data_IF_578966884045
#
_entry.id   IF_578966884045
#
_cell.length_a   1.000
_cell.length_b   1.000
_cell.length_c   1.000
_cell.angle_alpha   90.00
_cell.angle_beta   90.00
_cell.angle_gamma   90.00
#
_symmetry.space_group_name_H-M   'P 1'
#
loop_
_entity.id
_entity.type
_entity.pdbx_description
1 polymer ?
#
# COMPACT_ATOMS: atom_id res chain seq x y z
N UNK A 1 19.87 -12.49 9.95
CA UNK A 1 20.39 -12.72 8.95
C UNK A 1 19.78 -11.52 8.08
N UNK A 2 20.49 -11.36 6.89
CA UNK A 2 19.33 -10.84 5.74
C UNK A 2 18.69 -11.41 4.91
N UNK A 3 17.96 -11.09 4.78
CA UNK A 3 16.78 -11.98 3.82
C UNK A 3 17.40 -12.92 2.84
N UNK A 4 18.03 -13.84 2.39
CA UNK A 4 18.51 -13.90 0.63
C UNK A 4 17.51 -13.44 0.20
N UNK A 5 18.41 -12.61 -0.88
CA UNK A 5 18.15 -12.10 -1.65
C UNK A 5 17.05 -13.19 -3.03
N UNK A 6 16.07 -12.48 -3.08
CA UNK A 6 14.89 -13.24 -4.13
C UNK A 6 15.59 -13.49 -5.40
N UNK A 7 16.10 -15.06 -5.77
CA UNK A 7 16.54 -14.96 -7.40
C UNK A 7 15.08 -15.06 -8.01
N UNK A 8 14.91 -14.27 -9.13
CA UNK A 8 14.48 -14.22 -10.31
C UNK A 8 13.30 -15.37 -10.76
N UNK A 9 13.89 -16.43 -10.60
CA UNK A 9 12.75 -17.73 -10.54
C UNK A 9 12.06 -17.43 -9.59
N UNK A 10 12.52 -16.91 -8.12
CA UNK A 10 10.97 -16.79 -6.84
C UNK A 10 10.34 -16.07 -7.10
N UNK A 11 10.49 -14.85 -7.94
CA UNK A 11 9.70 -13.70 -8.09
C UNK A 11 8.62 -14.11 -9.52
N UNK A 12 9.61 -15.17 -10.39
CA UNK A 12 8.18 -15.84 -11.31
C UNK A 12 7.24 -16.59 -10.50
N UNK A 13 7.90 -17.09 -9.75
CA UNK A 13 7.04 -18.63 -8.87
C UNK A 13 5.69 -17.82 -8.33
N UNK A 14 6.26 -16.77 -7.65
CA UNK A 14 5.21 -16.22 -6.45
C UNK A 14 4.53 -15.26 -7.05
N UNK A 15 4.80 -14.53 -8.40
CA UNK A 15 3.50 -14.06 -9.51
C UNK A 15 2.43 -15.56 -9.91
N UNK A 16 3.06 -16.85 -10.23
CA UNK A 16 2.60 -17.14 -11.33
C UNK A 16 1.00 -18.09 -10.48
N UNK A 17 0.40 -17.79 -11.71
CA UNK A 17 -1.13 -18.82 -10.97
C UNK A 17 -0.29 -20.50 -11.63
N UNK A 18 -0.65 -21.54 -10.72
CA UNK A 18 -0.33 -22.68 -10.72
C UNK A 18 -1.23 -23.72 -11.54
N UNK A 19 -0.50 -24.26 -12.75
CA UNK A 19 -1.30 -24.84 -13.36
C UNK A 19 -1.22 -23.93 -14.76
N UNK A 20 -1.15 -23.23 -15.06
CA UNK A 20 -1.67 -21.49 -15.87
C UNK A 20 -0.51 -20.86 -16.50
N UNK A 21 0.42 -21.56 -17.49
CA UNK A 21 1.68 -20.45 -17.80
C UNK A 21 1.68 -19.72 -18.85
N UNK A 22 2.23 -18.34 -18.38
CA UNK A 22 2.05 -17.12 -19.22
C UNK A 22 0.94 -16.20 -18.35
N UNK A 23 0.77 -16.23 -17.12
CA UNK A 23 -0.26 -15.78 -16.38
C UNK A 23 0.18 -15.61 -15.06
N UNK A 24 0.20 -13.93 -15.09
CA UNK A 24 0.65 -13.48 -13.79
C UNK A 24 -0.09 -12.79 -13.19
N UNK A 25 -0.05 -12.52 -11.49
CA UNK A 25 -0.56 -11.48 -10.92
C UNK A 25 0.03 -10.92 -10.18
N UNK A 26 -0.19 -9.63 -9.95
CA UNK A 26 0.56 -8.95 -8.97
C UNK A 26 -0.53 -8.08 -8.26
N UNK A 27 0.09 -8.04 -6.79
CA UNK A 27 -0.44 -7.34 -5.81
C UNK A 27 -1.68 -7.81 -4.82
N UNK A 28 -2.79 -8.40 -6.21
CA UNK A 28 -3.78 -8.69 -5.04
C UNK A 28 -4.07 -9.18 -4.10
N UNK A 29 -3.38 -10.04 -3.89
CA UNK A 29 -3.40 -11.14 -2.50
C UNK A 29 -2.18 -10.95 -1.30
N UNK A 30 -1.37 -9.71 -1.75
CA UNK A 30 -0.10 -9.25 -0.98
C UNK A 30 -0.81 -8.97 0.48
N UNK A 31 0.44 -8.79 1.74
CA UNK A 31 -0.38 -7.60 2.91
C UNK A 31 0.32 -6.68 2.81
N UNK A 32 1.06 -6.23 1.98
CA UNK A 32 2.03 -4.78 1.81
C UNK A 32 1.60 -4.08 0.45
N UNK A 33 0.57 -3.18 0.48
CA UNK A 33 0.22 -2.72 -0.24
C UNK A 33 0.18 -1.26 -0.58
N UNK A 34 1.77 -1.19 -0.24
CA UNK A 34 1.68 0.24 -0.45
C UNK A 34 2.09 1.10 -1.93
N UNK A 35 1.79 2.15 -2.59
CA UNK A 35 1.68 2.63 -3.73
C UNK A 35 3.06 1.89 -3.96
N UNK A 36 4.78 2.10 -3.40
CA UNK A 36 5.79 1.85 -3.63
C UNK A 36 5.92 0.41 -3.72
N UNK A 37 5.83 -0.62 -3.11
CA UNK A 37 5.40 -2.02 -2.99
C UNK A 37 5.06 -2.80 -4.24
N UNK A 38 4.06 -2.00 -4.68
CA UNK A 38 3.45 -2.10 -6.42
C UNK A 38 3.85 -1.94 -7.24
N UNK A 39 4.52 -0.82 -7.37
CA UNK A 39 5.56 -0.67 -8.76
C UNK A 39 6.96 -1.39 -8.63
N UNK A 40 7.49 -1.74 -7.23
CA UNK A 40 8.37 -2.70 -7.26
C UNK A 40 8.14 -3.92 -7.48
N UNK A 41 6.98 -4.73 -7.36
CA UNK A 41 6.68 -5.92 -7.65
C UNK A 41 6.37 -5.77 -9.28
N UNK A 42 6.08 -4.81 -10.16
CA UNK A 42 5.49 -4.69 -11.33
C UNK A 42 6.63 -4.57 -12.02
N UNK A 43 8.14 -3.73 -11.61
CA UNK A 43 9.24 -3.88 -12.28
C UNK A 43 9.72 -5.13 -11.80
N UNK A 44 10.09 -5.98 -11.07
CA UNK A 44 10.83 -7.19 -10.36
C UNK A 44 10.07 -8.20 -10.97
N UNK A 45 8.63 -8.30 -11.74
CA UNK A 45 8.83 -9.34 -12.55
C UNK A 45 9.21 -9.51 -13.68
N UNK A 46 8.77 -8.23 -13.96
CA UNK A 46 9.72 -7.73 -15.39
C UNK A 46 10.91 -8.30 -15.75
N UNK A 47 11.96 -7.75 -14.65
CA UNK A 47 13.09 -7.75 -14.61
C UNK A 47 13.81 -9.75 -14.62
N UNK A 48 12.78 -10.11 -13.91
CA UNK A 48 12.92 -11.45 -13.76
C UNK A 48 12.06 -12.38 -15.00
N UNK A 49 11.51 -11.48 -15.52
CA UNK A 49 11.04 -12.60 -17.02
C UNK A 49 12.17 -12.33 -17.51
N UNK A 50 12.64 -11.05 -18.03
CA UNK A 50 13.58 -10.72 -18.88
C UNK A 50 14.92 -11.35 -18.44
N UNK A 51 15.45 -11.87 -17.17
CA UNK A 51 16.45 -12.54 -17.07
C UNK A 51 16.55 -14.24 -17.38
N UNK A 52 15.10 -14.55 -17.42
CA UNK A 52 14.57 -16.01 -17.38
C UNK A 52 14.23 -16.02 -19.36
N UNK A 53 14.85 -15.32 -20.09
CA UNK A 53 14.34 -15.34 -21.44
C UNK A 53 12.75 -15.53 -21.62
N UNK A 54 11.97 -15.09 -20.79
CA UNK A 54 10.25 -15.23 -21.13
C UNK A 54 10.01 -13.90 -22.24
N UNK A 55 11.12 -13.08 -22.29
CA UNK A 55 10.69 -12.31 -23.08
C UNK A 55 11.24 -12.24 -24.67
N UNK A 56 12.59 -13.07 -25.29
CA UNK A 56 12.80 -13.31 -25.59
C UNK A 56 12.79 -13.62 -27.11
N UNK A 57 11.55 -13.99 -27.22
CA UNK A 57 10.86 -14.20 -28.07
C UNK A 57 9.57 -13.19 -28.83
N UNK A 58 9.71 -12.22 -27.98
CA UNK A 58 8.90 -11.20 -28.25
C UNK A 58 7.44 -11.55 -28.31
N UNK A 59 7.03 -12.34 -27.08
CA UNK A 59 5.54 -12.58 -27.34
C UNK A 59 4.40 -10.68 -26.61
N UNK A 60 3.30 -11.06 -26.71
CA UNK A 60 2.40 -10.28 -26.97
C UNK A 60 2.21 -9.91 -25.49
N UNK A 61 2.27 -9.30 -24.88
CA UNK A 61 1.89 -9.36 -23.42
C UNK A 61 0.84 -8.21 -23.56
N UNK A 62 -0.13 -8.48 -22.28
CA UNK A 62 -0.93 -7.99 -22.04
C UNK A 62 -1.35 -7.54 -20.55
N UNK A 63 -1.33 -6.24 -19.81
CA UNK A 63 -0.93 -5.75 -18.81
C UNK A 63 -2.21 -5.60 -18.38
N UNK A 64 -3.03 -6.32 -17.56
CA UNK A 64 -4.65 -5.54 -16.81
C UNK A 64 -4.82 -4.78 -15.40
N UNK A 65 -5.17 -3.33 -16.06
CA UNK A 65 -5.00 -2.26 -14.73
C UNK A 65 -3.97 -1.27 -14.95
N UNK A 66 -4.76 0.24 -15.15
CA UNK A 66 -3.40 1.23 -14.91
C UNK A 66 -3.55 1.49 -14.20
N UNK A 67 -2.95 0.74 -12.55
CA UNK A 67 -2.42 1.70 -11.43
C UNK A 67 -0.84 1.09 -11.35
N UNK A 68 -0.36 1.67 -10.11
CA UNK A 68 0.90 1.50 -10.22
C UNK A 68 1.75 -0.04 -10.42
N UNK A 69 1.84 -1.06 -9.86
CA UNK A 69 1.92 -2.21 -10.40
C UNK A 69 1.93 -2.74 -12.03
N UNK A 70 0.44 -1.76 -12.44
CA UNK A 70 0.52 -2.02 -14.24
C UNK A 70 1.05 -0.93 -14.92
N UNK A 71 1.54 0.13 -14.58
CA UNK A 71 2.12 1.47 -15.19
C UNK A 71 3.91 0.50 -15.12
N UNK A 72 4.14 -0.03 -13.73
CA UNK A 72 5.24 -0.60 -13.62
C UNK A 72 5.45 -1.06 -14.61
N UNK A 73 4.98 -2.99 -14.36
CA UNK A 73 5.07 -3.72 -15.36
C UNK A 73 4.99 -3.18 -17.22
N UNK A 74 3.97 -2.33 -17.25
CA UNK A 74 4.01 -2.03 -18.81
C UNK A 74 5.39 -1.44 -19.33
N UNK A 75 5.62 -0.22 -18.36
CA UNK A 75 6.76 0.67 -19.27
C UNK A 75 8.23 -0.76 -19.25
N UNK A 76 8.14 -1.35 -18.08
CA UNK A 76 9.00 -2.34 -18.18
C UNK A 76 9.19 -2.98 -19.21
N UNK A 77 8.15 -3.54 -19.28
CA UNK A 77 8.55 -4.85 -20.64
C UNK A 77 8.92 -4.13 -21.65
N UNK A 78 8.12 -3.16 -21.76
CA UNK A 78 8.52 -2.37 -23.22
C UNK A 78 9.71 -1.50 -23.81
N UNK A 79 10.65 -1.51 -22.52
CA UNK A 79 11.84 -0.99 -22.43
C UNK A 79 12.58 -2.48 -22.16
N UNK A 80 12.50 -3.71 -21.76
CA UNK A 80 12.97 -4.78 -21.81
C UNK A 80 13.06 -5.74 -22.91
N UNK A 81 12.10 -5.69 -23.66
CA UNK A 81 11.65 -6.07 -25.39
C UNK A 81 11.25 -5.02 -26.12
N UNK A 82 11.65 -6.11 -27.53
CA UNK A 82 10.61 -5.66 -28.49
C UNK A 82 8.96 -6.11 -28.84
N UNK A 83 8.70 -6.65 -27.19
CA UNK A 83 7.81 -7.28 -27.07
C UNK A 83 6.55 -6.37 -27.36
N UNK A 84 5.07 -6.65 -28.67
CA UNK A 84 4.01 -5.92 -27.95
C UNK A 84 3.27 -6.05 -26.65
N UNK A 85 3.58 -4.75 -25.86
CA UNK A 85 2.32 -4.17 -24.60
C UNK A 85 1.68 -3.49 -24.89
N UNK A 86 0.30 -4.52 -23.97
CA UNK A 86 -0.90 -3.63 -24.52
C UNK A 86 -1.59 -3.56 -23.07
N UNK A 87 -1.75 -2.48 -22.66
CA UNK A 87 -2.08 -1.46 -20.82
C UNK A 87 -3.59 -1.92 -21.47
N UNK A 88 -4.60 -2.43 -20.70
CA UNK A 88 -6.10 -2.16 -20.43
C UNK A 88 -6.37 -1.41 -18.79
N UNK A 89 -6.73 -0.33 -19.39
CA UNK A 89 -7.80 0.69 -17.93
C UNK A 89 -9.12 0.43 -18.35
N UNK A 90 -9.65 0.18 -17.52
CA UNK A 90 -11.45 0.25 -16.89
C UNK A 90 -11.52 2.21 -17.09
N UNK A 91 -10.73 2.67 -16.55
CA UNK A 91 -11.53 3.72 -16.30
C UNK A 91 -10.42 4.56 -17.37
N UNK A 92 -11.02 6.29 -17.24
CA UNK A 92 -10.97 7.01 -18.11
C UNK A 92 -9.15 7.53 -18.15
N UNK A 93 -8.81 7.70 -16.91
CA UNK A 93 -7.62 8.18 -15.92
C UNK A 93 -6.87 6.85 -15.77
N UNK A 94 -5.51 7.26 -15.72
CA UNK A 94 -4.23 5.85 -15.25
C UNK A 94 -4.55 6.87 -13.83
N UNK A 95 -3.90 5.86 -12.96
CA UNK A 95 -4.13 6.04 -11.43
C UNK A 95 -4.94 6.61 -10.61
N UNK A 96 -6.63 6.37 -10.94
CA UNK A 96 -7.50 7.32 -11.11
C UNK A 96 -7.70 7.06 -9.16
N UNK A 97 -7.56 6.51 -8.62
CA UNK A 97 -7.93 6.82 -6.91
C UNK A 97 -7.04 7.46 -6.40
N UNK A 98 -5.53 7.78 -7.17
CA UNK A 98 -4.78 8.73 -6.61
C UNK A 98 -5.16 10.02 -6.71
N UNK A 99 -6.13 10.14 -7.75
CA UNK A 99 -6.57 11.46 -7.80
C UNK A 99 -7.63 12.20 -6.52
N UNK A 100 -8.12 11.79 -5.91
CA UNK A 100 -9.17 11.71 -4.78
C UNK A 100 -8.91 12.56 -3.50
N UNK A 101 -7.40 13.05 -3.47
CA UNK A 101 -7.64 13.54 -2.20
C UNK A 101 -5.82 14.52 -2.11
N UNK A 102 -5.62 15.22 -1.43
CA UNK A 102 -4.20 15.77 -1.44
C UNK A 102 -3.94 15.39 0.42
N UNK A 103 -5.08 14.96 1.17
CA UNK A 103 -4.83 14.62 2.66
C UNK A 103 -3.56 13.52 2.56
N UNK A 104 -4.02 12.62 2.02
CA UNK A 104 -3.12 11.30 1.72
C UNK A 104 -1.84 11.60 1.32
N UNK A 105 -0.35 11.51 1.97
CA UNK A 105 1.02 11.63 1.29
C UNK A 105 1.01 10.21 1.17
N UNK A 106 1.91 10.46 -0.35
CA UNK A 106 2.43 8.60 -0.05
C UNK A 106 3.98 9.19 -0.08
N UNK A 107 4.98 8.13 0.76
CA UNK A 107 5.89 7.54 1.22
C UNK A 107 6.70 6.60 0.69
N UNK A 108 7.65 6.23 0.10
CA UNK A 108 7.75 5.15 -0.52
C UNK A 108 8.55 4.26 0.86
N UNK A 109 8.86 4.97 1.95
CA UNK A 109 10.07 4.04 2.40
C UNK A 109 9.05 4.40 4.42
N UNK A 110 8.50 5.23 4.29
CA UNK A 110 8.17 5.25 6.02
C UNK A 110 7.42 3.96 6.87
N UNK A 111 6.76 3.17 6.01
CA UNK A 111 6.68 1.97 6.87
C UNK A 111 8.02 0.88 7.20
N UNK A 112 9.02 1.55 7.27
CA UNK A 112 10.37 0.71 6.98
C UNK A 112 10.82 1.42 8.69
N UNK A 113 10.40 2.55 9.00
CA UNK A 113 10.52 3.31 10.00
C UNK A 113 10.67 2.25 11.03
N UNK A 114 11.38 2.18 12.54
CA UNK A 114 12.74 2.64 12.54
C UNK A 114 13.77 3.06 11.97
N UNK A 115 14.36 1.76 10.72
CA UNK A 115 15.35 1.32 10.03
C UNK A 115 15.79 2.56 9.98
N UNK A 116 17.15 2.18 9.18
CA UNK A 116 17.81 3.03 8.43
C UNK A 116 17.43 3.23 6.82
N UNK A 117 17.59 4.72 6.59
CA UNK A 117 16.89 4.91 4.94
C UNK A 117 15.10 5.10 5.14
N UNK A 118 14.40 4.76 6.40
CA UNK A 118 12.84 5.10 6.00
C UNK A 118 12.66 6.57 6.07
N UNK A 119 13.84 7.88 6.40
CA UNK A 119 13.35 8.72 5.70
C UNK A 119 13.76 9.32 4.71
N UNK A 120 14.10 8.38 3.30
CA UNK A 120 14.84 8.89 2.39
C UNK A 120 13.11 9.37 1.47
N UNK A 121 13.26 10.37 1.15
CA UNK A 121 12.22 10.76 0.51
C UNK A 121 11.65 10.26 -0.90
N UNK A 122 12.97 9.67 -1.62
CA UNK A 122 13.10 9.60 -3.06
C UNK A 122 12.66 7.71 -3.04
N UNK A 123 12.10 7.60 -3.69
CA UNK A 123 11.63 5.97 -3.80
C UNK A 123 12.83 5.50 -4.87
N UNK A 124 13.65 6.02 -5.32
CA UNK A 124 14.72 5.41 -6.09
C UNK A 124 14.99 4.41 -7.00
N UNK A 125 13.65 4.43 -7.93
CA UNK A 125 13.40 3.38 -8.56
C UNK A 125 14.07 3.72 -10.02
N UNK A 126 14.58 2.52 -10.74
CA UNK A 126 14.76 2.72 -11.84
C UNK A 126 14.11 3.39 -13.23
N UNK A 127 12.94 3.70 -13.14
CA UNK A 127 11.71 4.27 -13.94
C UNK A 127 10.89 4.42 -13.27
N UNK A 128 9.88 5.45 -13.67
CA UNK A 128 8.70 6.07 -12.74
C UNK A 128 8.88 6.31 -11.68
N UNK A 129 10.23 7.13 -11.41
CA UNK A 129 10.24 7.56 -9.88
C UNK A 129 9.61 8.60 -9.43
N UNK A 130 9.96 8.87 -7.89
CA UNK A 130 8.82 9.65 -7.67
C UNK A 130 9.40 10.40 -6.17
N UNK A 131 9.14 11.11 -5.35
CA UNK A 131 9.47 11.61 -4.35
C UNK A 131 8.24 11.85 -3.48
N UNK A 132 8.54 11.41 -1.89
CA UNK A 132 7.13 11.41 -1.16
C UNK A 132 6.78 13.08 -1.04
N UNK A 133 5.17 12.43 -0.92
CA UNK A 133 4.49 13.73 -1.51
C UNK A 133 2.74 13.44 -1.43
N UNK A 134 2.19 14.34 -1.48
CA UNK A 134 0.55 14.14 -2.12
C UNK A 134 0.09 13.36 -3.25
N UNK A 135 -0.58 12.06 -2.60
CA UNK A 135 -0.70 10.91 -3.58
C UNK A 135 -1.63 11.96 -4.83
N UNK A 136 -1.82 13.14 -5.46
CA UNK A 136 -1.78 13.54 -6.54
C UNK A 136 -0.65 13.99 -6.97
N UNK A 137 0.22 15.18 -6.41
CA UNK A 137 1.91 14.87 -7.21
C UNK A 137 2.49 13.61 -7.55
N UNK A 138 2.42 12.51 -6.43
CA UNK A 138 2.97 11.46 -7.12
C UNK A 138 2.31 10.78 -8.04
N UNK A 139 1.58 10.81 -8.27
CA UNK A 139 0.68 10.46 -9.67
C UNK A 139 0.96 10.73 -10.62
N UNK A 140 0.84 12.64 -10.12
CA UNK A 140 1.12 12.95 -11.55
C UNK A 140 3.11 13.03 -12.46
N UNK A 141 3.49 13.09 -11.23
CA UNK A 141 5.23 12.75 -11.60
C UNK A 141 5.06 11.04 -12.62
N UNK A 142 4.29 9.81 -11.77
CA UNK A 142 4.71 8.53 -12.62
C UNK A 142 4.04 8.52 -13.63
N UNK A 143 2.88 9.55 -13.97
CA UNK A 143 2.15 9.20 -15.12
C UNK A 143 2.84 9.60 -16.20
N UNK A 144 3.09 11.21 -15.87
CA UNK A 144 4.43 12.04 -16.89
C UNK A 144 5.53 11.14 -17.59
N UNK A 145 6.14 10.29 -16.45
CA UNK A 145 7.50 9.48 -16.62
C UNK A 145 6.85 8.21 -17.88
N UNK A 146 5.35 7.89 -17.28
CA UNK A 146 5.02 6.70 -18.21
C UNK A 146 4.52 6.63 -19.73
N UNK A 147 3.91 8.29 -19.71
CA UNK A 147 3.69 8.73 -20.94
C UNK A 147 4.73 9.38 -22.32
N UNK A 148 5.99 9.42 -21.18
CA UNK A 148 7.54 9.57 -22.08
C UNK A 148 7.79 8.25 -22.54
N UNK A 149 7.44 7.05 -22.15
CA UNK A 149 7.85 6.07 -22.00
C UNK A 149 7.16 5.63 -23.19
N UNK A 150 5.63 5.25 -23.04
CA UNK A 150 5.13 4.87 -23.84
C UNK A 150 5.39 6.09 -25.50
N UNK A 151 5.55 7.19 -25.35
CA UNK A 151 5.80 8.13 -26.36
C UNK A 151 7.14 7.71 -27.08
N UNK A 152 8.23 7.71 -26.31
CA UNK A 152 9.57 6.90 -26.90
C UNK A 152 9.22 5.87 -27.37
N UNK A 153 8.09 4.68 -26.93
CA UNK A 153 8.35 3.18 -27.66
C UNK A 153 7.03 2.71 -28.35
N UNK A 154 7.18 2.43 -29.61
CA UNK A 154 5.99 2.13 -30.40
C UNK A 154 5.65 0.98 -30.63
N UNK A 155 6.00 0.19 -29.32
CA UNK A 155 5.98 -1.27 -29.04
C UNK A 155 4.81 -1.03 -27.52
N UNK A 156 4.00 -0.32 -26.99
CA UNK A 156 3.50 -0.13 -26.04
C UNK A 156 2.19 0.75 -26.03
N UNK A 157 1.35 0.19 -26.39
CA UNK A 157 -0.18 0.46 -26.65
C UNK A 157 -1.22 0.55 -25.48
N UNK A 158 -1.41 2.14 -24.96
CA UNK A 158 -2.61 1.95 -23.48
C UNK A 158 -3.61 2.20 -24.31
N UNK A 159 -4.91 1.49 -23.34
CA UNK A 159 -6.37 1.78 -23.81
C UNK A 159 -7.32 1.53 -22.88
N UNK A 160 -7.36 2.84 -22.59
CA UNK A 160 -7.94 3.45 -21.58
C UNK A 160 -9.74 3.47 -21.50
N UNK A 161 -10.59 3.71 -20.74
CA UNK A 161 -11.94 2.57 -21.04
C UNK A 161 -12.31 1.75 -21.35
N UNK A 162 -11.05 0.48 -21.57
CA UNK A 162 -11.45 -0.55 -22.01
C UNK A 162 -10.97 -1.71 -20.97
N UNK A 163 -12.54 -2.38 -20.17
CA UNK A 163 -12.26 -3.40 -19.28
C UNK A 163 -11.95 -4.60 -19.99
N UNK A 164 -11.55 -5.46 -19.31
CA UNK A 164 -10.98 -6.87 -19.44
C UNK A 164 -12.04 -7.52 -18.53
N UNK A 165 -12.92 -8.45 -19.42
CA UNK A 165 -14.14 -8.94 -18.45
C UNK A 165 -14.06 -10.22 -18.87
N UNK A 166 -13.10 -11.17 -19.22
CA UNK A 166 -12.88 -12.76 -19.72
C UNK A 166 -11.26 -12.72 -20.03
N UNK A 167 -10.59 -14.08 -19.65
CA UNK A 167 -9.46 -14.75 -20.22
C UNK A 167 -9.78 -16.27 -20.41
N UNK A 168 -9.75 -16.53 -21.11
CA UNK A 168 -9.67 -17.97 -21.74
C UNK A 168 -8.01 -18.65 -22.56
N UNK A 169 -7.87 -19.52 -21.92
CA UNK A 169 -6.71 -20.70 -22.39
C UNK A 169 -6.59 -21.26 -23.79
N UNK A 170 -5.68 -20.72 -24.47
CA UNK A 170 -5.69 -21.08 -25.42
C UNK A 170 -5.20 -22.48 -25.68
N UNK A 171 -5.06 -23.76 -26.70
CA UNK A 171 -4.82 -25.52 -27.20
C UNK A 171 -3.49 -24.73 -27.33
N UNK A 172 -2.69 -24.18 -28.39
CA UNK A 172 -1.58 -23.36 -28.48
C UNK A 172 -0.56 -22.90 -27.37
N UNK A 173 -1.25 -22.61 -26.38
CA UNK A 173 -0.73 -21.42 -25.43
C UNK A 173 -0.66 -20.09 -25.62
N UNK A 174 -0.79 -19.50 -24.44
CA UNK A 174 -1.31 -18.38 -24.03
C UNK A 174 -2.66 -17.81 -24.21
N UNK A 175 -3.26 -16.84 -23.99
CA UNK A 175 -4.85 -16.62 -23.04
C UNK A 175 -5.25 -15.93 -24.82
N UNK A 176 -6.88 -15.89 -24.69
CA UNK A 176 -7.50 -14.68 -25.08
C UNK A 176 -8.43 -14.21 -24.47
N UNK A 177 -8.57 -12.49 -24.82
CA UNK A 177 -8.88 -11.76 -23.20
C UNK A 177 -10.04 -11.03 -23.82
N UNK A 178 -11.46 -11.58 -23.41
CA UNK A 178 -12.48 -10.65 -23.78
C UNK A 178 -12.27 -8.98 -23.22
N UNK A 179 -12.60 -7.98 -24.23
CA UNK A 179 -12.44 -6.47 -23.28
C UNK A 179 -13.77 -6.18 -23.99
N UNK A 180 -14.14 -5.17 -23.09
CA UNK A 180 -15.38 -4.11 -23.86
C UNK A 180 -14.89 -2.81 -23.54
N UNK A 181 -14.71 -2.67 -24.76
CA UNK A 181 -14.49 -1.19 -25.14
C UNK A 181 -15.72 -0.04 -24.79
N UNK A 182 -15.66 1.04 -23.78
CA UNK A 182 -16.65 1.67 -23.11
C UNK A 182 -17.50 2.56 -24.15
N UNK A 183 -16.31 3.13 -24.76
CA UNK A 183 -16.61 4.35 -26.03
C UNK A 183 -17.11 3.64 -27.24
N UNK A 184 -16.85 2.93 -27.57
CA UNK A 184 -17.60 1.78 -28.66
C UNK A 184 -18.87 1.10 -28.44
N UNK A 185 -19.25 1.06 -27.26
CA UNK A 185 -19.77 -0.31 -26.71
C UNK A 185 -19.73 -1.52 -26.60
N UNK A 186 -18.69 -2.16 -27.41
CA UNK A 186 -18.77 -3.09 -28.11
C UNK A 186 -17.78 -4.05 -26.99
N UNK A 187 -17.65 -5.67 -27.15
CA UNK A 187 -17.20 -6.16 -26.98
C UNK A 187 -15.66 -6.66 -27.90
N UNK A 188 -14.50 -6.93 -28.10
CA UNK A 188 -13.55 -7.80 -28.65
C UNK A 188 -12.53 -8.48 -28.12
N UNK A 189 -12.19 -9.22 -29.01
CA UNK A 189 -11.30 -10.81 -28.47
C UNK A 189 -10.15 -9.95 -29.00
N UNK A 190 -9.16 -10.41 -28.21
CA UNK A 190 -7.35 -10.29 -28.52
C UNK A 190 -6.73 -11.32 -28.11
N UNK A 191 -5.72 -11.92 -28.54
CA UNK A 191 -4.67 -12.75 -27.85
C UNK A 191 -3.38 -12.70 -27.65
N UNK A 192 -2.75 -13.33 -26.33
CA UNK A 192 -1.57 -12.70 -26.02
C UNK A 192 -0.91 -14.21 -25.70
N UNK A 193 0.66 -14.07 -25.38
CA UNK A 193 1.14 -14.80 -24.98
C UNK A 193 1.34 -14.82 -23.42
N UNK A 194 1.43 -13.33 -22.82
CA UNK A 194 1.95 -13.26 -21.59
C UNK A 194 0.57 -12.41 -21.25
N UNK A 195 -0.20 -12.67 -20.19
CA UNK A 195 -1.41 -11.63 -19.49
C UNK A 195 -0.67 -11.75 -18.11
N UNK A 196 -0.29 -10.35 -17.48
CA UNK A 196 -0.34 -9.33 -16.10
C UNK A 196 -1.84 -8.89 -15.49
N UNK A 197 -2.36 -9.95 -14.23
CA UNK A 197 -3.23 -9.43 -13.99
C UNK A 197 -2.96 -8.27 -12.91
N UNK A 198 -2.75 -7.01 -13.23
CA UNK A 198 -2.43 -5.67 -12.38
C UNK A 198 -4.05 -4.50 -11.82
N UNK A 199 -4.92 -5.36 -11.53
CA UNK A 199 -6.43 -4.61 -11.30
C UNK A 199 -5.87 -3.84 -9.82
N UNK A 200 -4.98 -4.94 -8.86
CA UNK A 200 -5.45 -3.83 -7.57
C UNK A 200 -6.34 -4.34 -6.74
N UNK A 201 -6.44 -3.77 -5.62
CA UNK A 201 -7.59 -3.78 -4.75
C UNK A 201 -8.73 -3.30 -5.11
N UNK A 202 -9.31 -2.37 -5.70
CA UNK A 202 -10.02 -1.72 -6.67
C UNK A 202 -10.55 -0.31 -5.32
N UNK A 203 -11.60 0.12 -5.03
CA UNK A 203 -12.59 0.60 -3.92
C UNK A 203 -13.46 -0.55 -3.04
N UNK A 204 -13.17 -0.08 -2.23
CA UNK A 204 -13.58 -0.97 -0.64
C UNK A 204 -15.10 -1.18 -1.06
N UNK A 205 -15.47 -2.33 -0.91
CA UNK A 205 -16.96 -2.97 -0.81
C UNK A 205 -17.69 -1.61 -0.38
N UNK A 206 -19.23 -1.25 -1.15
CA UNK A 206 -19.61 -0.58 -0.77
C UNK A 206 -21.02 -1.51 0.29
N UNK A 207 -21.60 -0.58 1.59
CA UNK A 207 -21.87 -1.24 2.45
C UNK A 207 -21.98 -2.43 3.19
N UNK A 208 -20.59 -2.07 3.77
CA UNK A 208 -19.68 -3.54 4.64
C UNK A 208 -20.22 -3.48 5.93
N UNK A 209 -20.90 -2.31 6.63
CA UNK A 209 -22.02 -2.90 7.24
C UNK A 209 -23.70 -2.57 6.59
N UNK A 210 -25.07 -2.96 6.73
CA UNK A 210 -25.76 -2.65 6.46
C UNK A 210 -26.30 -1.82 6.84
N UNK A 211 -27.04 -0.89 6.10
CA UNK A 211 -27.86 0.88 6.51
C UNK A 211 -26.35 1.70 7.03
N UNK A 212 -25.21 1.61 7.09
CA UNK A 212 -24.11 2.78 7.75
C UNK A 212 -23.53 2.73 5.91
N UNK A 213 -23.54 4.19 6.03
CA UNK A 213 -22.67 4.48 4.42
C UNK A 213 -21.22 4.31 4.25
N UNK A 214 -20.64 3.89 3.30
CA UNK A 214 -19.26 3.76 2.89
C UNK A 214 -18.35 5.06 2.78
N UNK A 215 -17.67 5.67 3.44
CA UNK A 215 -16.76 6.49 2.69
C UNK A 215 -14.95 5.79 2.27
N UNK A 216 -15.08 6.21 0.82
CA UNK A 216 -13.52 5.24 0.17
C UNK A 216 -12.59 5.85 1.25
N UNK A 217 -11.24 5.35 1.28
CA UNK A 217 -10.07 5.56 1.94
C UNK A 217 -9.11 6.79 0.93
N UNK A 218 -9.59 6.84 -0.23
CA UNK A 218 -9.17 7.88 -1.28
C UNK A 218 -10.33 9.04 -1.02
N UNK A 219 -10.88 9.27 -0.18
CA UNK A 219 -11.70 10.57 -0.12
C UNK A 219 -11.61 11.11 1.06
N UNK A 220 -11.67 12.40 1.18
CA UNK A 220 -11.05 13.24 2.53
C UNK A 220 -12.07 12.49 3.72
N UNK A 221 -13.17 12.40 3.26
CA UNK A 221 -13.99 11.86 4.47
C UNK A 221 -14.03 11.07 5.00
N UNK A 222 -12.82 10.18 5.68
CA UNK A 222 -12.61 8.84 6.16
C UNK A 222 -12.01 9.42 7.91
N UNK A 223 -11.37 10.48 7.88
CA UNK A 223 -11.10 11.04 9.02
C UNK A 223 -11.85 11.67 9.66
N UNK A 224 -12.22 11.40 10.89
CA UNK A 224 -13.33 12.57 11.78
C UNK A 224 -12.99 13.67 11.79
N UNK A 225 -14.14 14.72 11.00
CA UNK A 225 -14.07 16.34 10.85
C UNK A 225 -14.31 16.67 11.95
N UNK A 226 -14.05 18.04 11.83
CA UNK A 226 -13.97 19.18 12.86
C UNK A 226 -15.53 19.20 13.11
N UNK A 227 -16.55 18.39 12.49
CA UNK A 227 -18.26 18.63 12.45
C UNK A 227 -18.16 17.13 13.11
N UNK A 228 -18.46 17.20 14.51
CA UNK A 228 -18.92 16.96 16.14
C UNK A 228 -19.97 17.88 16.59
N UNK A 229 -20.14 18.88 16.06
CA UNK A 229 -21.09 20.27 16.77
C UNK A 229 -22.32 19.20 17.44
N UNK A 230 -22.21 19.59 18.86
CA UNK A 230 -23.32 18.91 19.45
C UNK A 230 -23.12 17.44 20.49
N UNK A 231 -22.16 16.80 20.33
CA UNK A 231 -21.37 16.19 21.23
C UNK A 231 -20.68 16.11 22.21
N UNK A 232 -20.61 16.72 23.31
CA UNK A 232 -19.92 17.00 24.69
C UNK A 232 -18.57 15.90 24.67
N UNK A 233 -19.09 14.24 24.54
CA UNK A 233 -18.52 13.50 24.62
C UNK A 233 -18.52 12.34 23.18
N UNK A 234 -18.12 12.60 21.72
CA UNK A 234 -18.15 11.68 21.62
C UNK A 234 -17.45 9.91 21.70
N UNK A 235 -17.59 8.95 21.19
CA UNK A 235 -17.62 7.24 20.93
C UNK A 235 -17.15 7.42 19.83
N UNK A 236 -16.23 6.95 19.79
CA UNK A 236 -15.38 6.22 18.29
C UNK A 236 -15.70 4.54 18.37
N UNK A 237 -16.00 3.76 17.60
CA UNK A 237 -15.69 2.56 17.08
C UNK A 237 -14.75 2.44 16.33
N UNK A 238 -13.42 1.78 16.05
CA UNK A 238 -12.47 1.54 15.19
C UNK A 238 -12.64 -0.26 15.16
N UNK A 239 -13.22 -0.68 14.00
CA UNK A 239 -12.48 -1.96 13.77
C UNK A 239 -11.48 -2.36 12.96
N UNK A 240 -10.09 -3.11 13.09
CA UNK A 240 -9.04 -3.36 12.84
C UNK A 240 -7.83 -3.24 12.96
N UNK A 241 -7.01 -3.96 13.09
CA UNK A 241 -5.62 -3.91 13.75
C UNK A 241 -4.40 -3.63 12.54
N UNK A 242 -4.85 -3.58 11.05
CA UNK A 242 -3.94 -3.06 10.06
C UNK A 242 -3.80 -1.63 10.15
N UNK A 243 -2.55 -1.10 9.51
CA UNK A 243 -2.27 0.04 9.69
C UNK A 243 -3.19 1.34 9.53
N UNK A 244 -4.83 1.14 8.22
CA UNK A 244 -5.85 1.85 8.32
C UNK A 244 -6.23 2.41 9.82
N UNK A 245 -6.72 0.63 10.35
CA UNK A 245 -7.63 0.70 11.53
C UNK A 245 -6.81 1.79 12.90
N UNK A 246 -5.68 1.66 12.39
CA UNK A 246 -4.70 1.97 13.53
C UNK A 246 -4.73 3.22 13.30
N UNK A 247 -4.20 4.13 12.21
CA UNK A 247 -4.08 5.12 12.21
C UNK A 247 -5.61 6.09 12.34
N UNK A 248 -6.79 5.22 11.96
CA UNK A 248 -7.84 5.86 12.24
C UNK A 248 -8.51 5.69 13.56
N UNK A 249 -7.82 4.96 14.80
CA UNK A 249 -7.78 5.09 15.69
C UNK A 249 -6.94 6.94 16.65
N UNK A 250 -5.75 6.86 16.26
CA UNK A 250 -4.68 7.79 16.75
C UNK A 250 -5.78 9.17 15.80
N UNK A 251 -6.02 9.23 14.80
CA UNK A 251 -6.94 9.82 13.98
C UNK A 251 -8.41 10.52 15.03
N UNK A 252 -9.19 9.48 15.77
CA UNK A 252 -10.10 9.89 15.86
C UNK A 252 -10.34 10.64 17.52
N UNK A 253 -9.02 10.26 17.94
CA UNK A 253 -7.85 10.83 19.33
C UNK A 253 -7.79 12.17 18.98
N UNK A 254 -7.67 12.76 17.63
CA UNK A 254 -7.11 13.62 17.40
C UNK A 254 -8.27 15.24 17.66
N UNK A 255 -8.00 15.75 18.00
CA UNK A 255 -8.60 17.67 17.95
C UNK A 255 -8.54 17.76 16.30
N UNK A 256 -7.13 18.04 15.81
CA UNK A 256 -7.44 18.75 14.25
C UNK A 256 -6.18 17.34 13.83
N UNK A 257 -6.75 16.13 13.44
CA UNK A 257 -5.88 15.26 12.60
C UNK A 257 -5.40 15.74 11.64
N UNK A 258 -3.47 15.44 11.06
CA UNK A 258 -3.10 15.82 10.00
C UNK A 258 -1.80 14.67 10.04
N UNK A 259 -2.29 13.71 9.32
CA UNK A 259 -1.18 12.69 9.14
C UNK A 259 0.06 12.97 9.14
N UNK A 260 0.02 13.64 8.34
CA UNK A 260 1.80 13.92 8.19
C UNK A 260 2.62 14.74 9.22
N UNK A 261 1.67 15.51 9.96
CA UNK A 261 2.47 16.05 10.98
C UNK A 261 2.30 15.47 12.09
N UNK A 262 1.35 14.35 12.25
CA UNK A 262 1.69 13.30 13.00
C UNK A 262 3.06 12.17 13.07
N UNK A 263 3.02 11.86 11.50
CA UNK A 263 4.33 11.08 11.44
C UNK A 263 5.40 11.58 11.63
N UNK A 264 5.51 13.13 11.39
CA UNK A 264 6.79 13.84 11.70
C UNK A 264 6.99 14.38 12.90
N UNK A 265 5.93 14.38 14.12
CA UNK A 265 5.89 14.71 15.34
C UNK A 265 6.28 13.02 15.84
N UNK A 266 5.92 11.69 15.93
CA UNK A 266 6.82 10.88 16.12
C UNK A 266 8.22 10.51 15.64
N UNK A 267 8.31 10.28 13.75
CA UNK A 267 9.57 10.39 13.64
C UNK A 267 10.96 11.09 13.90
N UNK A 268 10.78 12.21 14.08
CA UNK A 268 11.89 13.47 14.28
C UNK A 268 11.75 13.80 15.90
N UNK A 269 10.96 13.40 16.63
CA UNK A 269 10.87 13.84 18.62
C UNK A 269 12.31 13.75 18.96
N UNK A 270 12.78 14.32 19.67
CA UNK A 270 13.96 14.66 20.36
C UNK A 270 14.19 13.23 21.12
N UNK A 271 15.66 12.83 21.54
CA UNK A 271 15.96 11.31 21.53
C UNK A 271 15.09 10.29 21.75
N UNK A 272 15.06 10.05 20.11
CA UNK A 272 14.18 8.47 19.93
C UNK A 272 14.99 7.38 20.05
N UNK A 273 16.69 7.49 19.97
CA UNK A 273 17.55 6.24 19.91
C UNK A 273 17.25 5.04 20.68
N UNK A 274 17.08 5.19 21.56
CA UNK A 274 16.44 4.42 22.70
C UNK A 274 15.55 3.89 22.20
N UNK A 275 14.45 4.23 21.89
CA UNK A 275 13.09 3.76 21.31
C UNK A 275 12.96 3.45 20.47
N UNK A 276 14.10 3.43 19.26
CA UNK A 276 14.26 3.14 17.93
C UNK A 276 14.89 1.42 18.58
N UNK A 277 15.76 1.46 19.05
CA UNK A 277 16.73 0.40 19.09
C UNK A 277 15.52 -0.53 20.14
N UNK A 278 14.75 0.00 21.13
CA UNK A 278 13.91 -0.78 21.72
C UNK A 278 12.85 -1.53 20.65
N UNK A 279 12.03 -0.72 19.68
CA UNK A 279 11.43 -1.59 18.98
C UNK A 279 11.60 -2.23 17.66
N UNK A 280 12.90 -2.11 17.60
CA UNK A 280 13.37 -3.09 16.77
C UNK A 280 14.04 -5.03 17.46
N UNK A 281 14.29 -4.80 18.90
CA UNK A 281 14.02 -5.79 19.09
C UNK A 281 12.94 -6.55 19.54
N UNK A 282 11.98 -5.82 20.00
CA UNK A 282 10.62 -6.28 20.06
C UNK A 282 10.30 -6.89 18.77
N UNK A 283 10.46 -6.58 17.89
CA UNK A 283 9.96 -6.56 16.35
C UNK A 283 10.91 -8.60 16.28
N UNK A 284 12.27 -7.96 16.30
CA UNK A 284 12.98 -9.36 16.44
C UNK A 284 12.35 -10.30 16.65
N UNK A 285 12.42 -10.24 17.89
CA UNK A 285 11.43 -11.45 19.14
C UNK A 285 10.30 -11.82 18.81
N UNK A 286 9.43 -10.69 18.24
CA UNK A 286 7.99 -10.92 17.85
C UNK A 286 7.75 -12.14 16.40
N UNK A 287 9.05 -11.47 15.82
CA UNK A 287 9.21 -12.94 14.58
C UNK A 287 9.59 -14.11 15.07
N UNK A 288 11.02 -13.80 16.19
CA UNK A 288 11.41 -15.25 15.79
C UNK A 288 10.68 -16.23 16.79
N UNK A 289 9.47 -15.70 17.89
CA UNK A 289 8.26 -16.56 18.41
C UNK A 289 7.36 -16.77 17.40
N UNK A 290 6.79 -15.91 16.42
CA UNK A 290 6.14 -16.04 15.39
C UNK A 290 6.39 -17.37 14.39
N UNK A 291 8.27 -17.74 14.12
CA UNK A 291 8.16 -18.96 13.31
C UNK A 291 8.53 -20.05 14.44
N UNK A 292 8.46 -20.04 15.55
CA UNK A 292 8.82 -21.03 16.34
C UNK A 292 7.16 -22.01 16.73
N UNK A 293 6.20 -20.69 16.78
CA UNK A 293 4.97 -20.49 16.96
C UNK A 293 4.42 -20.62 18.51
N UNK A 294 5.69 -19.67 18.91
CA UNK A 294 5.33 -19.68 20.49
C UNK A 294 4.55 -17.70 20.87
N UNK A 295 3.71 -18.28 21.72
CA UNK A 295 2.69 -16.46 22.14
C UNK A 295 3.93 -15.57 22.04
N UNK A 296 3.29 -14.36 21.37
CA UNK A 296 3.73 -13.08 21.96
C UNK A 296 2.92 -11.72 21.58
N UNK A 297 2.74 -10.88 23.34
CA UNK A 297 1.74 -9.97 22.79
C UNK A 297 2.52 -9.10 22.47
N UNK A 298 2.26 -8.44 21.48
CA UNK A 298 3.03 -7.06 20.90
C UNK A 298 2.90 -6.16 21.46
N UNK A 299 1.44 -6.28 22.06
CA UNK A 299 0.49 -4.58 22.61
C UNK A 299 1.41 -4.90 24.36
N UNK A 300 1.67 -5.41 24.50
CA UNK A 300 2.23 -5.54 26.00
C UNK A 300 4.05 -5.39 26.31
N UNK A 301 4.47 -5.77 24.79
CA UNK A 301 5.83 -5.71 25.07
C UNK A 301 6.12 -3.70 24.31
N UNK A 302 5.26 -3.59 23.73
CA UNK A 302 5.17 -2.42 23.46
C UNK A 302 4.56 -1.40 24.48
N UNK A 303 3.80 -1.50 25.60
CA UNK A 303 3.28 -0.88 26.67
C UNK A 303 4.58 -0.71 27.68
N UNK A 304 5.25 -2.08 28.22
CA UNK A 304 6.20 -2.15 29.64
C UNK A 304 7.30 -1.63 28.86
N UNK A 305 8.31 -1.71 27.50
CA UNK A 305 9.26 -1.31 27.20
C UNK A 305 9.20 -0.44 27.06
N UNK A 306 8.32 0.41 25.62
CA UNK A 306 7.80 1.11 25.14
C UNK A 306 7.36 2.73 25.99
N UNK A 307 6.36 2.17 26.48
CA UNK A 307 5.17 3.51 27.07
C UNK A 307 6.62 4.20 28.41
N UNK A 308 7.34 4.08 28.53
CA UNK A 308 7.89 4.36 29.64
C UNK A 308 9.33 5.18 29.27
N UNK A 309 9.93 4.89 27.76
CA UNK A 309 10.95 5.58 27.18
C UNK A 309 10.12 7.07 26.28
N UNK A 310 9.08 6.96 26.12
CA UNK A 310 8.33 7.96 25.41
C UNK A 310 7.51 8.50 26.45
N UNK A 311 7.34 8.40 27.64
CA UNK A 311 6.85 8.91 28.86
C UNK A 311 8.09 9.95 29.21
N UNK A 312 9.00 9.40 29.01
CA UNK A 312 10.55 10.25 29.53
C UNK A 312 11.34 10.99 28.68
N UNK A 313 10.80 10.75 27.40
CA UNK A 313 11.26 11.53 26.55
C UNK A 313 10.41 12.53 25.96
N UNK A 314 9.51 12.31 26.69
CA UNK A 314 8.33 13.74 26.44
C UNK A 314 6.95 13.61 25.39
N UNK A 315 7.28 12.68 24.28
CA UNK A 315 6.77 12.46 23.45
C UNK A 315 5.32 12.39 23.59
N UNK A 316 4.81 11.68 24.81
CA UNK A 316 3.49 11.05 25.34
C UNK A 316 2.93 12.71 25.56
N UNK A 317 3.93 13.97 26.84
CA UNK A 317 3.07 14.84 26.74
C UNK A 317 2.96 16.11 25.48
N UNK A 318 3.83 15.72 24.71
CA UNK A 318 3.42 16.37 23.04
C UNK A 318 2.03 16.07 22.52
N UNK A 319 2.08 14.58 22.58
CA UNK A 319 1.13 14.43 21.60
C UNK A 319 -0.40 14.56 22.86
N UNK A 320 -0.57 14.77 24.01
CA UNK A 320 -2.02 14.99 24.95
C UNK A 320 -2.07 16.21 24.53
N UNK A 321 -1.14 17.68 24.24
CA UNK A 321 -1.84 18.68 23.56
C UNK A 321 -2.52 18.44 22.42
N UNK A 322 -2.45 17.62 22.00
CA UNK A 322 -3.15 17.46 20.28
C UNK A 322 -4.33 16.36 20.60
N UNK A 323 -4.50 15.77 21.49
CA UNK A 323 -5.59 15.01 21.59
C UNK A 323 -7.39 15.97 21.86
N UNK A 324 -8.20 15.90 21.91
CA UNK A 324 -9.63 15.78 22.22
C UNK A 324 -9.79 15.14 23.46
N UNK A 325 -10.42 16.54 24.46
CA UNK A 325 -10.69 16.18 25.65
C UNK A 325 -12.34 15.56 25.50
N UNK A 326 -12.38 14.64 26.60
CA UNK A 326 -13.80 13.64 26.64
C UNK A 326 -14.39 12.78 25.63
N UNK A 327 -12.98 12.20 24.24
CA UNK A 327 -13.15 11.30 23.68
C UNK A 327 -13.26 9.91 24.18
N UNK A 328 -14.10 8.74 23.42
CA UNK A 328 -14.05 7.82 23.85
C UNK A 328 -13.74 6.91 23.11
N UNK A 329 -12.86 5.86 22.86
CA UNK A 329 -12.50 4.92 21.73
C UNK A 329 -12.76 3.61 22.69
N UNK A 330 -13.31 2.77 21.17
CA UNK A 330 -13.40 1.21 21.11
C UNK A 330 -12.22 1.01 20.18
N UNK A 331 -11.23 0.10 20.25
CA UNK A 331 -10.90 -0.49 19.18
C UNK A 331 -10.91 -2.39 19.51
N UNK A 332 -11.70 -2.22 18.32
CA UNK A 332 -11.89 -4.28 18.03
C UNK A 332 -10.93 -4.69 17.12
N UNK A 333 -10.57 -5.42 17.50
CA UNK A 333 -9.36 -6.56 16.66
C UNK A 333 -9.75 -8.10 16.62
N UNK A 334 -9.34 -8.35 15.35
CA UNK A 334 -10.21 -9.77 15.71
C UNK A 334 -9.67 -11.14 15.99
N UNK A 335 -8.35 -10.62 16.75
CA UNK A 335 -7.09 -11.68 17.39
C UNK A 335 -7.31 -11.01 18.74
N UNK A 336 -6.86 -11.86 20.04
CA UNK A 336 -6.60 -11.81 20.90
C UNK A 336 -5.85 -10.22 21.29
N UNK A 337 -4.60 -10.51 20.63
CA UNK A 337 -4.06 -9.34 20.66
C UNK A 337 -4.15 -8.10 19.71
N UNK A 338 -4.14 -6.79 20.11
CA UNK A 338 -4.47 -5.82 19.77
C UNK A 338 -3.39 -5.51 18.16
N UNK A 339 -2.41 -5.80 18.30
CA UNK A 339 -1.05 -5.36 17.18
C UNK A 339 -0.66 -7.09 16.82
N UNK A 340 -0.37 -6.80 15.20
CA UNK A 340 -0.05 -7.79 14.84
C UNK A 340 1.54 -7.21 14.13
N UNK A 341 1.89 -8.43 13.31
CA UNK A 341 3.22 -8.09 12.82
C UNK A 341 3.02 -7.82 11.29
N UNK A 342 1.79 -7.35 10.76
CA UNK A 342 1.04 -6.98 9.75
C UNK A 342 1.18 -5.28 9.81
N UNK A 343 1.30 -4.99 10.67
CA UNK A 343 1.23 -3.36 10.66
C UNK A 343 2.31 -2.69 10.96
N UNK A 344 2.74 -1.38 10.40
CA UNK A 344 3.90 -1.11 10.58
C UNK A 344 4.60 -0.74 13.01
N UNK A 345 5.61 -0.82 12.40
CA UNK A 345 5.93 -0.37 13.48
C UNK A 345 5.71 0.78 14.41
N UNK A 346 6.02 2.06 13.24
CA UNK A 346 5.15 3.73 13.50
C UNK A 346 3.69 3.64 14.10
N UNK A 347 3.17 2.65 13.25
CA UNK A 347 1.71 2.76 13.87
C UNK A 347 1.17 2.13 14.94
N UNK A 348 2.10 1.25 15.67
CA UNK A 348 1.62 0.36 16.52
C UNK A 348 2.11 1.63 17.66
N UNK A 349 3.46 2.27 17.41
CA UNK A 349 4.10 3.35 18.77
C UNK A 349 3.36 4.55 18.70
N UNK A 350 2.35 4.82 17.81
CA UNK A 350 1.40 6.17 17.33
C UNK A 350 0.30 5.61 18.40
N UNK A 351 -0.31 4.45 18.41
CA UNK A 351 -1.45 3.83 19.09
C UNK A 351 -1.29 4.14 20.55
N UNK A 352 0.10 3.13 21.11
CA UNK A 352 0.29 3.39 22.10
C UNK A 352 1.00 4.86 23.23
N UNK A 353 1.57 5.88 22.28
CA UNK A 353 1.72 7.16 22.76
C UNK A 353 0.07 7.65 22.85
N UNK A 354 -0.94 7.76 21.96
CA UNK A 354 -2.19 8.31 22.42
C UNK A 354 -2.40 7.55 23.42
N UNK A 355 -3.21 6.06 23.61
CA UNK A 355 -3.86 5.78 24.60
C UNK A 355 -2.89 5.91 26.10
N UNK A 356 -1.54 6.09 25.66
CA UNK A 356 -0.95 6.75 27.24
C UNK A 356 -1.33 8.28 27.37
N UNK A 357 -1.27 8.58 26.19
CA UNK A 357 -1.60 10.61 26.49
C UNK A 357 -2.78 10.77 26.65
N UNK A 358 -3.93 9.46 26.43
CA UNK A 358 -5.98 9.56 27.12
C UNK A 358 -5.34 9.05 28.45
N UNK A 359 -4.56 8.57 29.33
CA UNK A 359 -4.55 8.04 30.74
C UNK A 359 -4.15 9.34 31.37
N UNK A 360 -3.27 9.92 30.80
CA UNK A 360 -2.57 11.18 31.55
C UNK A 360 -2.82 12.43 31.63
N UNK A 361 -4.27 12.86 30.69
CA UNK A 361 -5.22 13.92 30.87
C UNK A 361 -6.34 13.64 31.80
N UNK A 362 -6.43 13.28 32.58
CA UNK A 362 -7.43 13.26 33.79
C UNK A 362 -7.54 14.76 34.29
#
# INVERSE_FOLDING_TARGET
MPDPALRPIDVIDGASIKGRKGLYVLGCFDQRITFYSQQVRGLALIHALAEQDYLREKPRVAVIGGGAAGLAAAAAAALASDSEVVLFEAADDLLKLQMGTDRRKLDPHIYNWPRSGADDPVADLPILDWEAGPSSNVRDDVVRQFEDVAGRRGNLVVLKRHRVTGARELDAGGYELTVFDKAAGRLRTEAFQIVILAFGFGLEASETVHGIGDKSYWDNAGIPGAEFRGRANPHYFVSGSGDGGLIDFVAAASKDFDHAAMIQAVTSYPNMEPVKTELLAIETEARHAKVLGDPFNLFEAFSDRIGPLIQANGLVTHLARQLRPGVQMTLQTRDESVFTLGSSILNRLAVVATIIACQTTE
#
